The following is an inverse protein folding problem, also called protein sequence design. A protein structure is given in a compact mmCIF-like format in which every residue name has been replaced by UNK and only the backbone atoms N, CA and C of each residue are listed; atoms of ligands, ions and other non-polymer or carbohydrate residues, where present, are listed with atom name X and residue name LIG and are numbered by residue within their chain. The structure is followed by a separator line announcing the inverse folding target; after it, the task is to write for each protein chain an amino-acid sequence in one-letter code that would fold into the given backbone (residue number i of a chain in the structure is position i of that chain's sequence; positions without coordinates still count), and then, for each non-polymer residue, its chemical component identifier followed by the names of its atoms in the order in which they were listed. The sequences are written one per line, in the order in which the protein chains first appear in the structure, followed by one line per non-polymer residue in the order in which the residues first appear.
data_IF_724367098747
#
_entry.id   IF_724367098747
#
_cell.length_a   1.000
_cell.length_b   1.000
_cell.length_c   1.000
_cell.angle_alpha   90.00
_cell.angle_beta   90.00
_cell.angle_gamma   90.00
#
_symmetry.space_group_name_H-M   'P 1'
#
loop_
_entity.id
_entity.type
_entity.pdbx_description
1 polymer ?
#
# COMPACT_ATOMS: atom_id res chain seq x y z
N UNK A 1 2.91 -16.68 -1.05
CA UNK A 1 2.80 -15.98 0.17
C UNK A 1 3.48 -14.83 0.38
N UNK A 2 2.60 -13.60 0.08
CA UNK A 2 3.04 -12.20 0.38
C UNK A 2 2.87 -11.55 1.66
N UNK A 3 3.78 -11.78 2.70
CA UNK A 3 3.49 -11.02 4.16
C UNK A 3 4.36 -9.67 3.72
N UNK A 4 3.71 -8.75 4.65
CA UNK A 4 4.34 -7.47 5.28
C UNK A 4 4.20 -7.27 5.93
N UNK A 5 5.81 -7.61 6.87
CA UNK A 5 6.18 -7.45 7.76
C UNK A 5 6.49 -5.98 8.44
N UNK A 6 5.62 -5.10 9.49
CA UNK A 6 5.72 -4.10 9.56
C UNK A 6 6.60 -4.19 11.14
N UNK A 7 8.26 -4.07 11.05
CA UNK A 7 8.82 -4.12 12.22
C UNK A 7 9.83 -2.97 11.98
N UNK A 8 8.63 -2.14 13.22
CA UNK A 8 9.01 -0.83 13.44
C UNK A 8 7.62 0.16 13.45
N UNK A 9 7.12 0.50 14.25
CA UNK A 9 6.37 1.65 15.22
C UNK A 9 5.61 0.75 16.35
N UNK A 10 5.67 1.64 17.54
CA UNK A 10 4.43 1.17 18.08
C UNK A 10 2.78 1.62 17.72
N UNK A 11 2.23 2.69 16.83
CA UNK A 11 1.88 3.05 16.39
C UNK A 11 1.71 3.39 15.18
N UNK A 12 1.31 2.72 14.43
CA UNK A 12 1.53 3.44 12.48
C UNK A 12 0.01 4.36 11.89
N UNK A 13 -0.15 4.26 13.06
CA UNK A 13 -1.72 5.15 12.77
C UNK A 13 -0.84 6.38 13.01
N UNK A 14 -0.64 7.00 14.15
CA UNK A 14 0.11 8.20 14.33
C UNK A 14 1.04 8.60 13.74
N UNK A 15 1.94 7.45 13.58
CA UNK A 15 3.05 7.73 12.34
C UNK A 15 2.69 8.85 11.15
N UNK A 16 1.55 7.83 10.72
CA UNK A 16 1.61 8.85 8.82
C UNK A 16 0.26 9.81 9.45
N UNK A 17 -0.59 10.05 10.52
CA UNK A 17 -1.32 11.49 10.27
C UNK A 17 0.07 12.49 10.71
N UNK A 18 0.66 11.85 11.62
CA UNK A 18 2.04 13.03 11.93
C UNK A 18 2.78 13.60 11.06
N UNK A 19 3.00 12.88 9.32
CA UNK A 19 3.67 12.87 8.66
C UNK A 19 3.31 13.92 6.97
N UNK A 20 1.36 13.21 7.48
CA UNK A 20 0.52 14.11 6.45
C UNK A 20 -0.10 14.71 6.53
N UNK A 21 -0.09 15.56 8.10
CA UNK A 21 -0.24 17.12 8.74
C UNK A 21 -2.08 16.68 8.81
N UNK A 22 -2.75 15.50 8.49
CA UNK A 22 -4.00 15.22 8.43
C UNK A 22 -4.47 14.18 9.59
N UNK A 23 -5.76 14.43 10.11
CA UNK A 23 -6.44 14.09 10.77
C UNK A 23 -7.13 12.34 10.04
N UNK A 24 -6.24 11.71 10.14
CA UNK A 24 -7.31 10.05 9.84
C UNK A 24 -7.59 9.56 10.61
N UNK A 25 -8.66 9.71 10.14
CA UNK A 25 -10.39 8.88 11.15
C UNK A 25 -9.84 7.37 11.57
N UNK A 26 -9.87 6.67 12.37
CA UNK A 26 -9.73 5.33 12.62
C UNK A 26 -10.38 4.31 11.90
N UNK A 27 -11.64 4.39 11.79
CA UNK A 27 -12.53 4.14 10.84
C UNK A 27 -11.94 4.25 9.31
N UNK A 28 -11.51 4.41 9.04
CA UNK A 28 -10.76 5.10 7.46
C UNK A 28 -9.49 4.38 7.21
N UNK A 29 -8.69 4.24 8.58
CA UNK A 29 -7.46 3.71 9.24
C UNK A 29 -7.53 2.20 8.91
N UNK A 30 -8.90 1.34 9.00
CA UNK A 30 -9.26 -0.02 9.39
C UNK A 30 -9.15 -0.79 7.94
N UNK A 31 -10.14 0.77 7.10
CA UNK A 31 -10.02 0.22 5.54
C UNK A 31 -9.18 -0.09 5.27
N UNK A 32 -7.76 1.34 5.23
CA UNK A 32 -6.44 1.08 4.81
C UNK A 32 -5.42 -0.10 4.90
N UNK A 33 -5.31 -0.50 6.46
CA UNK A 33 -4.78 -1.18 6.90
C UNK A 33 -5.04 -2.81 6.49
N UNK A 34 -5.85 -3.15 5.28
CA UNK A 34 -6.52 -4.52 4.92
C UNK A 34 -5.57 -5.10 4.17
N UNK A 35 -4.76 -6.40 4.49
CA UNK A 35 -4.49 -7.27 3.62
C UNK A 35 -4.74 -7.80 2.60
N UNK A 36 -6.29 -7.68 2.52
CA UNK A 36 -6.87 -8.45 1.52
C UNK A 36 -6.94 -7.28 0.25
N UNK A 37 -5.92 -8.21 -0.69
CA UNK A 37 -6.11 -7.58 -1.76
C UNK A 37 -7.43 -7.35 -2.73
N UNK A 38 -7.47 -6.58 -3.91
CA UNK A 38 -9.01 -6.08 -4.38
C UNK A 38 -8.48 -7.14 -5.72
N UNK A 39 -9.51 -8.12 -6.29
CA UNK A 39 -9.37 -8.56 -7.61
C UNK A 39 -9.12 -7.41 -8.89
N UNK A 40 -7.97 -7.43 -9.64
CA UNK A 40 -8.08 -6.44 -10.62
C UNK A 40 -8.23 -7.45 -12.13
N UNK A 41 -8.36 -6.95 -13.03
CA UNK A 41 -8.47 -7.59 -14.65
C UNK A 41 -6.80 -7.73 -14.68
N UNK A 42 -6.82 -9.23 -15.36
CA UNK A 42 -5.61 -9.62 -15.78
C UNK A 42 -5.01 -8.56 -17.04
N UNK A 43 -3.61 -7.51 -17.31
CA UNK A 43 -3.75 -7.13 -18.08
C UNK A 43 -3.18 -8.19 -19.18
N UNK A 44 -4.15 -7.39 -20.50
CA UNK A 44 -3.16 -8.49 -21.95
C UNK A 44 -2.28 -8.70 -22.35
N UNK A 45 -1.68 -8.08 -21.86
CA UNK A 45 -0.01 -7.78 -22.06
C UNK A 45 0.89 -7.79 -21.30
N UNK A 46 0.47 -8.56 -19.92
CA UNK A 46 1.57 -8.55 -18.82
C UNK A 46 1.94 -7.51 -18.10
N UNK A 47 1.21 -6.19 -18.83
CA UNK A 47 2.28 -4.69 -18.71
C UNK A 47 1.07 -4.30 -16.88
N UNK A 48 1.70 -4.41 -15.94
CA UNK A 48 1.52 -3.34 -14.74
C UNK A 48 2.26 -2.65 -14.23
N UNK A 49 1.56 -1.67 -13.18
CA UNK A 49 2.24 -0.27 -12.57
C UNK A 49 2.38 -0.83 -10.83
N UNK A 50 3.35 -0.43 -10.52
CA UNK A 50 3.20 -0.93 -9.24
C UNK A 50 3.46 0.42 -8.45
N UNK A 51 2.96 1.26 -7.51
CA UNK A 51 2.66 2.11 -6.96
C UNK A 51 3.17 1.80 -5.23
N UNK A 52 4.31 2.01 -4.72
CA UNK A 52 4.16 1.98 -3.29
C UNK A 52 4.41 3.61 -2.86
N UNK A 53 3.56 3.72 -1.34
CA UNK A 53 3.92 4.93 -1.11
C UNK A 53 4.14 4.51 0.68
N UNK A 54 4.96 5.22 0.95
CA UNK A 54 5.99 5.09 2.55
C UNK A 54 4.99 5.72 3.29
N UNK A 55 5.18 6.21 4.84
CA UNK A 55 4.33 7.00 5.64
C UNK A 55 5.25 8.06 5.97
N UNK A 56 6.03 8.88 5.14
CA UNK A 56 6.61 9.65 4.61
C UNK A 56 5.70 10.44 4.01
N UNK A 57 4.74 9.82 2.89
CA UNK A 57 4.46 9.98 1.61
C UNK A 57 5.30 10.20 0.87
N UNK A 58 6.40 9.36 0.95
CA UNK A 58 7.38 8.94 -0.34
C UNK A 58 6.88 8.12 -1.38
N UNK A 59 6.62 8.54 -2.74
CA UNK A 59 6.05 7.36 -3.77
C UNK A 59 7.39 7.04 -4.57
N UNK A 60 7.00 5.76 -5.17
CA UNK A 60 7.76 5.22 -5.85
C UNK A 60 7.02 4.44 -6.89
N UNK A 61 6.82 4.51 -8.38
CA UNK A 61 6.35 4.06 -9.54
C UNK A 61 7.55 3.11 -10.19
N UNK A 62 6.82 1.86 -10.69
CA UNK A 62 7.77 1.11 -11.72
C UNK A 62 6.98 0.44 -12.34
N UNK A 63 7.19 0.22 -13.91
CA UNK A 63 6.32 -0.90 -14.56
C UNK A 63 6.99 -1.95 -14.56
N UNK A 64 6.40 -3.61 -14.10
CA UNK A 64 6.80 -4.30 -14.21
C UNK A 64 5.74 -5.36 -15.67
N UNK A 65 6.73 -6.46 -16.17
CA UNK A 65 5.96 -7.12 -16.91
C UNK A 65 5.81 -8.66 -16.38
N UNK A 66 4.53 -9.16 -16.12
CA UNK A 66 4.59 -10.07 -15.52
C UNK A 66 3.52 -11.28 -16.55
N UNK A 67 4.19 -12.39 -16.21
CA UNK A 67 3.28 -13.61 -16.68
C UNK A 67 2.09 -14.27 -15.68
N UNK A 68 0.97 -13.94 -16.68
CA UNK A 68 -0.16 -14.65 -15.58
C UNK A 68 -0.28 -16.22 -16.28
N UNK A 69 0.52 -17.17 -15.52
CA UNK A 69 0.43 -18.61 -15.72
C UNK A 69 -1.16 -19.00 -15.26
#
# INVERSE_FOLDING_TARGET
MRQVCFLGEKDPHRALQTTLKVEIDKDTWATLKRATFRPFDKSKTGRIAVKVINHLGDEVMKGLNVSWN
#
